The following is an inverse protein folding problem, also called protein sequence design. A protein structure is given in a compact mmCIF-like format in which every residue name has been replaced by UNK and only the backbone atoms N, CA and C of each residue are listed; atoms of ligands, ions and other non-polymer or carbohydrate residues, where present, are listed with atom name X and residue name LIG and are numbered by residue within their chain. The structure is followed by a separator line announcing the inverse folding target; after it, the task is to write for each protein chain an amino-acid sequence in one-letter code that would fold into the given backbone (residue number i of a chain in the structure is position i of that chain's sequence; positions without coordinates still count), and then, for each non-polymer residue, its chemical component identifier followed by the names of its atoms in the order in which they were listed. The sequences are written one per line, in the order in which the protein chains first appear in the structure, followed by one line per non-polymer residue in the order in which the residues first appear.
data_IF_566115755844
#
_entry.id   IF_566115755844
#
_cell.length_a   1.000
_cell.length_b   1.000
_cell.length_c   1.000
_cell.angle_alpha   90.00
_cell.angle_beta   90.00
_cell.angle_gamma   90.00
#
_symmetry.space_group_name_H-M   'P 1'
#
loop_
_entity.id
_entity.type
_entity.pdbx_description
1 polymer ?
#
# COMPACT_ATOMS: atom_id res chain seq x y z
N UNK A 1 7.92 -3.93 25.10
CA UNK A 1 8.21 -4.37 23.50
C UNK A 1 6.66 -4.29 22.98
N UNK A 2 6.25 -3.87 22.51
CA UNK A 2 4.79 -4.39 21.53
C UNK A 2 5.26 -4.92 20.19
N UNK A 3 5.16 -6.47 20.51
CA UNK A 3 4.79 -7.02 19.34
C UNK A 3 3.88 -6.53 17.82
N UNK A 4 4.20 -5.42 17.29
CA UNK A 4 3.54 -5.11 16.66
C UNK A 4 3.87 -5.86 15.34
N UNK A 5 3.41 -7.43 15.49
CA UNK A 5 3.43 -8.16 14.15
C UNK A 5 3.37 -7.39 12.67
N UNK A 6 4.44 -7.42 12.09
CA UNK A 6 4.69 -6.59 10.86
C UNK A 6 3.53 -7.11 9.89
N UNK A 7 2.77 -6.62 9.96
CA UNK A 7 1.47 -6.59 9.21
C UNK A 7 1.66 -7.20 7.52
N UNK A 8 1.48 -8.37 7.19
CA UNK A 8 1.28 -8.62 5.84
C UNK A 8 0.65 -8.10 5.06
N UNK A 9 0.94 -6.90 4.08
CA UNK A 9 0.00 -6.40 2.82
C UNK A 9 0.01 -7.50 1.82
N UNK A 10 -1.06 -7.30 1.16
CA UNK A 10 -1.63 -8.54 0.28
C UNK A 10 -2.53 -7.49 -1.03
N UNK A 11 -1.91 -8.37 -2.07
CA UNK A 11 -2.76 -8.10 -3.19
C UNK A 11 -4.29 -8.11 -2.94
N UNK A 12 -4.86 -6.71 -3.04
CA UNK A 12 -6.22 -6.13 -3.25
C UNK A 12 -6.54 -5.34 -1.92
N UNK A 13 -5.22 -5.51 -0.93
CA UNK A 13 -5.37 -4.33 -0.07
C UNK A 13 -5.52 -2.93 -0.69
N UNK A 14 -6.44 -2.71 0.42
CA UNK A 14 -6.42 -1.04 -0.33
C UNK A 14 -5.72 -0.69 1.05
N UNK A 15 -4.56 0.84 0.81
CA UNK A 15 -3.23 0.86 1.48
C UNK A 15 -3.31 2.77 1.90
N UNK A 16 -2.50 3.13 2.88
CA UNK A 16 -2.77 4.42 2.78
C UNK A 16 -1.33 4.69 2.89
N UNK A 17 -0.42 5.92 2.50
CA UNK A 17 1.34 5.87 2.61
C UNK A 17 1.45 7.25 2.05
N UNK A 18 2.27 8.04 2.59
CA UNK A 18 2.71 9.33 2.34
C UNK A 18 3.70 9.68 0.70
N UNK A 19 3.21 10.19 0.02
CA UNK A 19 4.92 10.54 -0.81
C UNK A 19 4.68 12.20 -0.65
N UNK A 20 6.08 12.71 0.01
CA UNK A 20 6.02 13.95 0.40
C UNK A 20 5.28 14.14 1.74
N UNK A 21 4.35 15.48 1.55
CA UNK A 21 3.69 15.71 2.28
C UNK A 21 1.88 15.38 2.14
N UNK A 22 1.95 14.77 1.12
CA UNK A 22 0.71 13.90 0.88
C UNK A 22 0.32 12.30 1.27
N UNK A 23 -0.67 12.97 1.69
CA UNK A 23 -0.95 11.25 2.00
C UNK A 23 -2.17 10.87 1.04
N UNK A 24 -1.60 9.85 0.71
CA UNK A 24 -2.38 9.08 -1.05
C UNK A 24 -2.82 7.74 -0.32
N UNK A 25 -4.01 7.44 -1.40
CA UNK A 25 -4.86 6.46 -0.98
C UNK A 25 -4.91 5.53 -1.88
N UNK A 26 -4.35 3.80 -2.10
CA UNK A 26 -4.13 3.28 -3.25
C UNK A 26 -5.07 1.76 -3.29
N UNK A 27 -4.35 0.93 -3.89
CA UNK A 27 -5.05 -0.44 -3.75
C UNK A 27 -3.47 -1.36 -4.38
N UNK A 28 -3.32 -2.34 -3.46
CA UNK A 28 -1.94 -3.33 -3.90
C UNK A 28 -2.48 -4.06 -5.01
N UNK A 29 -1.67 -3.93 -6.30
CA UNK A 29 -1.93 -4.69 -7.30
C UNK A 29 -1.13 -5.85 -7.59
N UNK A 30 0.12 -5.85 -7.42
CA UNK A 30 0.98 -6.97 -7.01
C UNK A 30 1.97 -7.19 -6.17
N UNK A 31 2.42 -8.24 -5.51
CA UNK A 31 3.33 -8.63 -4.61
C UNK A 31 4.81 -8.86 -5.41
N UNK A 32 5.51 -8.07 -5.07
CA UNK A 32 6.83 -8.02 -5.76
C UNK A 32 7.94 -9.53 -4.58
N UNK A 33 7.25 -9.47 -4.19
CA UNK A 33 7.92 -10.91 -2.83
C UNK A 33 8.98 -9.79 -2.20
N UNK A 34 10.00 -10.79 -1.22
CA UNK A 34 11.12 -9.89 -0.47
C UNK A 34 12.21 -9.51 -0.93
N UNK A 35 12.60 -8.27 -0.99
CA UNK A 35 13.78 -7.93 -1.76
C UNK A 35 14.79 -7.16 -0.60
N UNK A 36 15.94 -7.99 -0.93
CA UNK A 36 17.17 -7.15 -0.63
C UNK A 36 17.99 -7.56 1.04
N UNK A 37 18.69 -6.79 2.06
CA UNK A 37 19.06 -7.24 3.14
C UNK A 37 18.21 -7.07 4.36
N UNK A 38 17.31 -8.03 4.90
CA UNK A 38 16.53 -8.06 5.44
C UNK A 38 15.25 -8.45 5.31
N UNK A 39 15.01 -8.91 3.69
CA UNK A 39 14.08 -9.46 3.42
C UNK A 39 12.86 -8.08 3.32
N UNK A 40 12.49 -7.51 3.09
CA UNK A 40 11.63 -6.13 3.00
C UNK A 40 10.63 -6.81 2.02
N UNK A 41 9.42 -6.44 2.43
CA UNK A 41 8.41 -6.87 0.91
C UNK A 41 8.05 -5.46 0.29
N UNK A 42 8.74 -5.62 -0.70
CA UNK A 42 8.05 -5.05 -1.84
C UNK A 42 6.75 -5.14 -2.61
N UNK A 43 5.82 -4.03 -3.07
CA UNK A 43 4.72 -4.06 -3.59
C UNK A 43 4.51 -3.17 -4.63
N UNK A 44 3.49 -3.21 -5.59
CA UNK A 44 3.19 -2.10 -6.31
C UNK A 44 1.81 -1.72 -5.64
N UNK A 45 1.21 -0.55 -5.55
CA UNK A 45 0.44 0.41 -5.28
C UNK A 45 -0.22 1.22 -6.41
N UNK A 46 -1.29 0.79 -6.89
CA UNK A 46 -2.08 1.45 -7.64
C UNK A 46 -3.15 3.02 -7.37
N UNK A 47 -2.88 3.83 -7.64
CA UNK A 47 -3.81 4.96 -7.25
C UNK A 47 -4.41 5.27 -8.17
N UNK A 48 -5.89 5.32 -8.15
CA UNK A 48 -6.83 6.18 -9.16
C UNK A 48 -6.62 7.47 -9.17
N UNK A 49 -6.10 8.29 -10.09
CA UNK A 49 -6.43 9.95 -9.99
C UNK A 49 -7.71 9.82 -10.96
N UNK A 50 -8.63 11.09 -10.74
CA UNK A 50 -10.03 11.16 -11.31
C UNK A 50 -9.80 11.73 -12.34
N UNK A 51 -8.56 12.17 -13.33
CA UNK A 51 -8.65 13.19 -14.60
C UNK A 51 -7.49 12.52 -15.50
N UNK A 52 -6.54 10.76 -14.94
CA UNK A 52 -5.50 10.46 -15.85
C UNK A 52 -5.40 8.94 -15.76
N UNK A 53 -4.95 8.28 -16.57
CA UNK A 53 -4.66 6.58 -16.21
C UNK A 53 -4.06 6.42 -14.75
N UNK A 54 -4.35 5.63 -14.16
CA UNK A 54 -3.91 5.27 -12.53
C UNK A 54 -2.62 5.15 -12.78
N UNK A 55 -1.72 5.53 -11.90
CA UNK A 55 -0.33 5.49 -11.10
C UNK A 55 -0.33 4.66 -10.60
N UNK A 56 0.85 4.16 -10.96
CA UNK A 56 1.64 2.50 -10.26
C UNK A 56 2.46 3.03 -9.48
N UNK A 57 3.20 2.98 -8.20
CA UNK A 57 4.29 3.37 -7.09
C UNK A 57 4.35 1.89 -6.97
N UNK A 58 5.63 1.61 -6.91
CA UNK A 58 6.25 0.64 -6.22
C UNK A 58 6.77 1.03 -4.91
N UNK A 59 6.78 0.21 -3.65
CA UNK A 59 6.87 1.14 -2.80
C UNK A 59 7.21 -0.22 -1.17
N UNK A 60 7.97 -0.18 -0.41
CA UNK A 60 7.84 -0.72 0.75
C UNK A 60 6.73 -0.91 1.34
N UNK A 61 6.18 -2.03 1.66
CA UNK A 61 4.76 -2.49 2.43
C UNK A 61 4.80 -2.48 3.91
N UNK A 62 5.84 -1.76 4.91
CA UNK A 62 6.71 -1.16 5.82
C UNK A 62 6.01 0.20 5.65
N UNK A 63 6.02 0.77 4.63
CA UNK A 63 5.76 2.56 4.26
C UNK A 63 3.99 2.26 4.67
N UNK A 64 3.42 1.52 4.38
CA UNK A 64 1.80 1.05 4.14
C UNK A 64 1.18 1.10 5.52
N UNK A 65 0.11 1.34 5.82
CA UNK A 65 -1.07 1.22 5.99
C UNK A 65 -2.10 1.11 5.88
N UNK A 66 -3.20 0.01 6.45
CA UNK A 66 -4.53 0.17 6.34
C UNK A 66 -5.39 0.81 5.56
N UNK A 67 -5.88 0.98 4.52
CA UNK A 67 -7.00 2.00 4.47
C UNK A 67 -8.29 1.83 5.08
N UNK A 68 -8.93 2.53 5.67
CA UNK A 68 -10.73 2.20 5.84
C UNK A 68 -11.38 1.74 4.60
N UNK A 69 -12.13 0.51 4.70
CA UNK A 69 -13.00 0.02 4.40
C UNK A 69 -14.09 1.31 3.74
N UNK A 70 -14.27 1.34 2.49
CA UNK A 70 -15.53 2.76 2.29
C UNK A 70 -16.74 1.91 2.34
N UNK A 71 -17.59 2.26 3.21
CA UNK A 71 -18.83 1.21 3.61
C UNK A 71 -19.38 1.91 2.06
N UNK A 72 -20.05 1.11 1.68
CA UNK A 72 -21.24 1.50 0.40
C UNK A 72 -22.18 1.78 1.40
N UNK A 73 -22.91 3.26 1.19
CA UNK A 73 -23.74 3.46 1.49
C UNK A 73 -25.12 2.76 1.08
N UNK A 74 -25.57 2.36 2.01
CA UNK A 74 -26.88 1.22 2.20
C UNK A 74 -27.96 2.04 1.30
#
# INVERSE_FOLDING_TARGET
MSTKTKLRIKVRDRVRFRLGVHLWTGTVVEDLGKIGVGGEQLVRVQVPLESTEPQVFELSAALLTPAPRRRAAA
#
